data_IF_998626768170
#
_entry.id   IF_998626768170
#
_cell.length_a   1.000
_cell.length_b   1.000
_cell.length_c   1.000
_cell.angle_alpha   90.00
_cell.angle_beta   90.00
_cell.angle_gamma   90.00
#
_symmetry.space_group_name_H-M   'P 1'
#
loop_
_entity.id
_entity.type
_entity.pdbx_description
1 polymer ?
#
# COMPACT_ATOMS: atom_id res chain seq x y z
N UNK A 1 7.33 -23.73 5.08
CA UNK A 1 6.88 -23.58 3.98
C UNK A 1 8.28 -22.53 3.35
N UNK A 2 8.92 -21.79 2.92
CA UNK A 2 9.65 -21.24 2.57
C UNK A 2 8.64 -19.65 2.88
N UNK A 3 9.64 -18.32 3.42
CA UNK A 3 9.22 -17.47 3.99
C UNK A 3 9.10 -16.65 2.26
N UNK A 4 7.81 -15.77 1.56
CA UNK A 4 8.28 -15.24 0.48
C UNK A 4 8.91 -13.95 1.10
N UNK A 5 9.74 -13.67 -0.20
CA UNK A 5 10.60 -12.40 0.16
C UNK A 5 9.73 -11.20 -0.36
N UNK A 6 9.23 -9.93 0.69
CA UNK A 6 8.50 -8.54 0.66
C UNK A 6 9.22 -7.89 0.45
N UNK A 7 8.79 -6.94 -0.23
CA UNK A 7 9.53 -5.42 -0.78
C UNK A 7 8.00 -4.64 -0.65
N UNK A 8 7.86 -3.67 0.33
CA UNK A 8 6.75 -3.15 0.55
C UNK A 8 7.34 -1.53 0.20
N UNK A 9 6.44 -0.57 -1.07
CA UNK A 9 6.75 0.61 -1.31
C UNK A 9 5.35 1.28 -0.52
N UNK A 10 5.52 2.37 -0.01
CA UNK A 10 4.60 2.95 0.93
C UNK A 10 4.68 4.59 1.04
N UNK A 11 3.79 5.60 1.50
CA UNK A 11 3.81 6.89 1.79
C UNK A 11 2.88 6.80 3.40
N UNK A 12 3.44 6.05 4.34
CA UNK A 12 2.94 5.74 5.74
C UNK A 12 2.39 6.98 5.94
N UNK A 13 0.80 6.74 6.09
CA UNK A 13 -0.44 7.09 6.79
C UNK A 13 -0.96 6.43 7.57
N UNK A 14 -2.13 6.48 8.03
CA UNK A 14 -3.17 5.31 8.57
C UNK A 14 -3.00 3.81 8.58
N UNK A 15 -3.32 3.66 7.22
CA UNK A 15 -3.44 2.62 6.78
C UNK A 15 -2.61 1.47 6.24
N UNK A 16 -1.71 2.32 5.90
CA UNK A 16 -0.29 2.13 5.23
C UNK A 16 -0.06 1.76 6.61
N UNK A 17 0.35 2.47 7.90
CA UNK A 17 0.83 1.87 9.40
C UNK A 17 0.03 0.55 9.56
N UNK A 18 -1.22 0.27 9.45
CA UNK A 18 -2.03 -1.61 9.69
C UNK A 18 -0.90 -1.94 8.90
N UNK A 19 -0.66 -1.98 7.67
CA UNK A 19 -0.26 -2.81 6.26
C UNK A 19 1.02 -3.24 7.21
N UNK A 20 1.54 -2.03 7.20
CA UNK A 20 3.20 -2.25 8.35
C UNK A 20 2.86 -3.37 9.32
N UNK A 21 2.27 -2.92 10.00
CA UNK A 21 2.22 -3.94 11.48
C UNK A 21 1.40 -5.53 10.81
N UNK A 22 0.86 -5.33 9.89
CA UNK A 22 0.22 -6.73 9.48
C UNK A 22 1.68 -7.69 8.96
N UNK A 23 2.35 -6.97 7.85
CA UNK A 23 3.33 -7.55 7.49
C UNK A 23 4.49 -8.23 8.36
N UNK A 24 4.46 -7.40 9.59
CA UNK A 24 5.40 -7.66 10.48
C UNK A 24 4.57 -9.19 11.43
N UNK A 25 3.09 -8.83 11.39
CA UNK A 25 2.38 -10.16 11.99
C UNK A 25 2.37 -11.25 11.39
N UNK A 26 3.11 -10.98 10.08
CA UNK A 26 2.74 -12.74 9.36
C UNK A 26 3.81 -13.56 8.80
N UNK A 27 3.98 -14.86 9.52
CA UNK A 27 4.69 -15.87 9.82
C UNK A 27 5.29 -16.33 7.85
N UNK A 28 4.53 -15.63 7.21
CA UNK A 28 4.23 -16.40 5.42
C UNK A 28 5.44 -15.53 4.89
N UNK A 29 5.46 -14.36 5.37
CA UNK A 29 6.53 -13.66 4.70
C UNK A 29 7.93 -12.98 5.33
N UNK A 30 8.88 -12.66 4.08
CA UNK A 30 10.26 -12.39 5.05
C UNK A 30 10.43 -10.67 4.15
N UNK A 31 10.16 -9.57 5.61
CA UNK A 31 9.88 -8.35 4.85
C UNK A 31 11.34 -8.27 4.75
N UNK A 32 11.95 -8.33 3.82
CA UNK A 32 13.36 -7.66 3.30
C UNK A 32 13.23 -5.77 3.02
N UNK A 33 13.02 -4.72 2.67
CA UNK A 33 13.00 -3.75 2.34
C UNK A 33 11.52 -3.13 2.01
N UNK A 34 11.85 -2.19 3.15
CA UNK A 34 10.35 -0.48 3.08
C UNK A 34 10.93 0.18 2.29
N UNK A 35 10.50 0.66 1.30
CA UNK A 35 10.87 1.83 0.42
C UNK A 35 9.46 2.61 0.51
N UNK A 36 10.18 4.20 0.74
CA UNK A 36 9.40 5.25 0.89
C UNK A 36 8.89 6.21 -0.53
N UNK A 37 7.96 6.38 0.02
CA UNK A 37 7.25 7.73 -1.36
C UNK A 37 6.49 9.04 -0.92
N UNK A 38 7.10 10.34 -1.31
CA UNK A 38 5.81 10.80 -1.54
C UNK A 38 4.39 10.60 -1.29
N UNK A 39 3.33 10.76 -1.16
CA UNK A 39 2.08 10.78 -1.34
C UNK A 39 0.70 11.51 -0.03
N UNK A 40 0.72 10.49 1.14
CA UNK A 40 -0.46 11.06 2.47
C UNK A 40 0.09 12.04 2.74
N UNK A 41 1.55 12.32 3.42
CA UNK A 41 2.56 13.43 3.80
C UNK A 41 3.48 13.17 2.61
N UNK A 42 4.57 14.72 3.49
CA UNK A 42 5.93 14.56 2.62
C UNK A 42 6.45 13.80 2.67
N UNK A 43 7.74 12.96 2.28
CA UNK A 43 8.75 12.10 2.07
C UNK A 43 9.05 12.04 3.23
N UNK A 44 10.06 13.23 3.78
CA UNK A 44 10.91 13.02 5.09
C UNK A 44 9.55 12.29 6.08
N UNK A 45 8.40 12.50 6.13
CA UNK A 45 7.53 12.32 7.54
C UNK A 45 7.02 10.98 6.77
N UNK A 46 7.16 10.52 5.71
CA UNK A 46 6.47 9.12 5.11
C UNK A 46 7.56 8.08 6.00
N UNK A 47 8.97 8.65 5.50
CA UNK A 47 10.03 7.96 6.25
C UNK A 47 10.23 7.74 6.97
N UNK A 48 9.81 8.84 8.18
CA UNK A 48 10.29 8.66 9.14
C UNK A 48 9.03 7.65 10.13
N UNK A 49 7.63 8.05 9.76
CA UNK A 49 6.88 6.76 9.94
C UNK A 49 6.93 5.74 9.62
N UNK A 50 7.70 5.12 8.46
CA UNK A 50 7.92 3.83 8.58
C UNK A 50 8.55 3.24 9.70
N UNK A 51 10.24 3.94 9.80
CA UNK A 51 10.64 3.43 10.69
C UNK A 51 10.39 3.65 12.12
N UNK A 52 9.27 4.38 12.29
CA UNK A 52 8.79 4.37 13.75
C UNK A 52 7.63 3.23 13.97
N UNK A 53 7.17 2.86 12.93
CA UNK A 53 5.96 2.09 13.14
C UNK A 53 6.31 0.25 12.91
N UNK A 54 7.82 0.29 11.99
CA UNK A 54 8.55 -0.91 12.14
C UNK A 54 9.35 -1.09 13.57
N UNK A 55 9.40 0.28 14.38
CA UNK A 55 9.85 0.09 15.31
C UNK A 55 8.96 -0.09 16.69
N UNK A 56 7.31 0.27 16.37
CA UNK A 56 6.69 -0.34 17.48
C UNK A 56 5.98 -1.65 16.95
N UNK A 57 6.25 -2.62 16.00
CA UNK A 57 5.97 -4.09 15.60
C UNK A 57 7.40 -4.41 15.66
N UNK A 58 8.64 -4.38 16.48
CA UNK A 58 9.63 -4.58 17.10
C UNK A 58 10.40 -5.12 15.55
N UNK A 59 10.66 -4.79 14.50
CA UNK A 59 11.34 -5.07 13.27
C UNK A 59 12.00 -3.77 13.13
N UNK A 60 12.97 -2.54 14.01
CA UNK A 60 13.98 -1.78 13.62
C UNK A 60 14.69 -2.61 12.56
N UNK A 61 15.39 -3.77 12.27
CA UNK A 61 16.27 -4.55 11.82
C UNK A 61 15.74 -4.38 10.17
N UNK A 62 14.61 -4.11 9.85
CA UNK A 62 14.39 -4.20 8.79
C UNK A 62 14.59 -2.56 8.10
N UNK A 63 15.00 -2.65 6.79
CA UNK A 63 16.08 -1.75 6.12
C UNK A 63 14.86 -0.52 5.95
N UNK A 64 14.87 0.55 5.53
CA UNK A 64 14.22 1.72 4.85
C UNK A 64 15.16 2.47 4.09
N UNK A 65 14.35 2.68 2.64
CA UNK A 65 14.99 3.56 1.65
C UNK A 65 14.29 4.54 1.53
N UNK A 66 14.36 5.58 1.50
CA UNK A 66 13.63 7.10 1.22
C UNK A 66 13.95 7.50 -0.49
N UNK A 67 12.74 7.25 -1.20
CA UNK A 67 12.44 7.42 -2.77
C UNK A 67 12.52 8.76 -2.95
N UNK A 68 11.46 8.57 -3.96
CA UNK A 68 11.31 10.04 -5.17
C UNK A 68 10.09 10.88 -3.95
N UNK A 69 10.71 12.17 -4.02
CA UNK A 69 9.86 13.15 -3.40
C UNK A 69 8.41 14.12 -3.81
N UNK A 70 8.26 13.62 -5.28
CA UNK A 70 7.17 14.07 -5.79
C UNK A 70 7.00 12.94 -7.14
N UNK A 71 5.81 13.02 -7.93
CA UNK A 71 5.28 13.08 -9.19
C UNK A 71 6.64 13.10 -9.95
N UNK A 72 6.32 12.10 -11.24
CA UNK A 72 7.60 12.37 -12.08
C UNK A 72 7.35 13.47 -12.81
N UNK A 73 5.71 14.17 -13.15
CA UNK A 73 6.10 15.25 -14.24
C UNK A 73 5.03 16.14 -13.40
N UNK A 74 4.00 16.32 -12.86
CA UNK A 74 3.33 17.38 -12.53
C UNK A 74 3.27 17.24 -11.12
N UNK A 75 3.65 18.16 -9.70
CA UNK A 75 3.55 17.64 -8.84
C UNK A 75 1.91 17.89 -8.26
N UNK A 76 1.91 16.75 -6.95
CA UNK A 76 1.02 16.41 -6.56
C UNK A 76 0.39 17.85 -5.88
N UNK A 77 -1.13 18.12 -6.10
CA UNK A 77 -1.46 19.61 -6.11
C UNK A 77 -1.82 19.29 -4.30
N UNK A 78 -2.63 18.48 -3.66
CA UNK A 78 -2.88 18.62 -2.11
C UNK A 78 -2.23 17.08 -1.39
N UNK A 79 -2.40 16.72 -0.23
CA UNK A 79 -1.80 15.74 0.64
C UNK A 79 -3.28 15.28 1.22
N UNK A 80 -3.02 14.53 1.59
CA UNK A 80 -4.15 13.98 2.17
C UNK A 80 -4.39 13.97 3.69
N UNK A 81 -3.56 15.25 4.23
CA UNK A 81 -3.26 15.44 5.99
C UNK A 81 -5.06 15.79 6.34
N UNK A 82 -6.46 16.09 5.88
CA UNK A 82 -7.34 16.11 6.52
C UNK A 82 -7.72 14.67 6.54
N UNK A 83 -7.64 13.36 6.05
CA UNK A 83 -7.56 12.17 6.08
C UNK A 83 -6.72 11.71 7.31
N UNK A 84 -5.22 11.79 7.17
CA UNK A 84 -4.41 11.02 8.23
C UNK A 84 -3.57 11.98 8.89
N UNK A 85 -3.97 13.12 9.53
CA UNK A 85 -3.47 14.06 10.07
C UNK A 85 -1.88 14.83 9.29
N UNK A 86 -1.81 16.08 10.24
CA UNK A 86 -0.33 16.98 9.48
C UNK A 86 0.70 15.90 9.18
N UNK A 87 1.00 14.84 10.49
CA UNK A 87 1.82 13.86 10.62
C UNK A 87 2.12 12.66 9.59
N UNK A 88 0.33 11.92 9.43
CA UNK A 88 0.30 11.22 8.77
C UNK A 88 -0.35 10.00 9.37
N UNK A 89 -0.40 10.32 10.82
CA UNK A 89 -0.37 9.12 12.10
C UNK A 89 -1.60 9.28 12.94
N UNK A 90 -2.47 9.41 12.43
CA UNK A 90 -3.66 10.28 13.10
C UNK A 90 -3.31 10.96 14.18
N UNK A 91 -2.29 12.11 14.37
CA UNK A 91 -2.04 12.87 15.18
C UNK A 91 -1.40 12.08 16.52
N UNK A 92 -1.07 10.61 16.31
CA UNK A 92 -0.53 9.80 17.39
C UNK A 92 1.33 10.19 16.53
N UNK A 93 2.29 10.36 18.31
CA UNK A 93 3.25 10.92 18.10
C UNK A 93 4.04 9.35 18.77
N UNK A 94 4.49 8.55 18.01
CA UNK A 94 5.32 7.66 17.91
C UNK A 94 6.94 7.69 18.65
N UNK A 95 7.71 6.73 19.23
CA UNK A 95 8.94 7.09 19.50
C UNK A 95 9.85 7.00 18.93
N UNK A 96 10.81 7.81 18.43
CA UNK A 96 11.85 7.75 17.64
C UNK A 96 12.38 6.24 17.41
N UNK A 97 12.56 6.17 16.16
CA UNK A 97 13.04 4.57 15.96
C UNK A 97 14.76 4.87 16.05
N UNK A 98 15.31 3.22 17.19
CA UNK A 98 16.82 3.02 16.62
C UNK A 98 17.28 2.55 15.37
N UNK A 99 16.01 2.50 14.39
CA UNK A 99 16.05 2.05 12.55
C UNK A 99 17.21 2.70 12.01
N UNK A 100 18.32 2.54 11.09
CA UNK A 100 18.56 3.09 9.83
C UNK A 100 18.27 3.28 8.94
N UNK A 101 18.34 4.63 8.28
CA UNK A 101 17.79 4.74 6.86
C UNK A 101 19.10 4.06 6.16
N UNK A 102 18.20 3.29 5.49
CA UNK A 102 19.40 2.93 4.26
C UNK A 102 19.88 3.96 3.44
N UNK A 103 20.98 4.51 3.40
CA UNK A 103 21.88 5.75 3.04
C UNK A 103 21.68 5.47 1.34
N UNK A 104 21.05 4.50 0.62
CA UNK A 104 20.98 4.63 -1.08
C UNK A 104 19.30 4.85 -0.97
N UNK A 105 19.16 5.82 -2.54
CA UNK A 105 17.76 5.97 -2.68
C UNK A 105 17.21 5.12 -3.01
N UNK A 106 15.60 4.79 -2.70
CA UNK A 106 14.98 3.30 -2.16
C UNK A 106 15.22 2.69 -4.13
N UNK A 107 15.12 3.59 -4.73
CA UNK A 107 15.36 2.51 -6.36
C UNK A 107 16.40 1.99 -6.62
N UNK A 108 17.68 2.31 -5.83
CA UNK A 108 18.85 1.92 -6.24
C UNK A 108 19.01 0.59 -4.89
N UNK A 109 18.19 0.74 -4.26
CA UNK A 109 18.23 -0.24 -2.80
C UNK A 109 17.19 -1.40 -3.26
N UNK A 110 16.02 -1.08 -3.90
CA UNK A 110 15.20 -1.73 -4.44
C UNK A 110 16.30 -3.13 -5.51
N UNK A 111 16.35 -2.16 -6.50
CA UNK A 111 17.55 -2.60 -7.78
C UNK A 111 18.75 -3.76 -7.45
N UNK A 112 19.57 -3.18 -6.13
CA UNK A 112 19.97 -4.13 -5.60
C UNK A 112 19.44 -5.20 -4.64
N UNK A 113 18.34 -4.89 -4.52
CA UNK A 113 17.96 -6.16 -3.53
C UNK A 113 17.32 -7.45 -4.75
N UNK A 114 16.44 -7.03 -5.65
CA UNK A 114 15.97 -7.38 -6.80
C UNK A 114 17.05 -8.38 -7.27
N UNK A 115 17.85 -7.69 -8.36
CA UNK A 115 19.44 -8.51 -8.69
C UNK A 115 20.56 -9.82 -7.94
N UNK A 116 19.72 -9.08 -6.63
CA UNK A 116 20.64 -10.07 -5.57
C UNK A 116 20.01 -11.60 -4.80
N UNK A 117 18.45 -11.44 -5.04
CA UNK A 117 17.78 -12.29 -4.00
C UNK A 117 17.52 -13.62 -5.22
N UNK A 118 18.05 -14.26 -4.90
CA UNK A 118 18.01 -15.63 -5.34
C UNK A 118 16.91 -16.16 -5.74
N UNK A 119 15.58 -15.99 -5.11
CA UNK A 119 13.94 -16.13 -5.24
C UNK A 119 13.36 -14.78 -6.00
N UNK A 120 12.31 -14.99 -7.06
CA UNK A 120 11.71 -13.92 -7.47
C UNK A 120 10.93 -13.18 -5.81
N UNK A 121 11.07 -11.73 -6.19
CA UNK A 121 10.58 -11.26 -4.51
C UNK A 121 9.08 -10.66 -4.94
N UNK A 122 8.46 -10.58 -4.36
CA UNK A 122 7.06 -9.59 -4.01
C UNK A 122 7.48 -8.52 -3.60
N UNK A 123 6.70 -7.79 -4.64
CA UNK A 123 6.73 -6.39 -4.21
C UNK A 123 5.21 -5.53 -4.49
N UNK A 124 4.77 -5.10 -2.97
CA UNK A 124 3.81 -4.49 -2.71
C UNK A 124 3.47 -3.38 -3.01
N UNK A 125 3.38 -2.71 -3.91
CA UNK A 125 3.12 -0.88 -4.00
C UNK A 125 1.58 -0.40 -3.35
N UNK A 126 1.85 0.24 -2.31
CA UNK A 126 0.53 0.61 -1.84
C UNK A 126 0.55 1.97 -1.87
N UNK A 127 1.60 3.03 -1.80
CA UNK A 127 1.44 4.16 -2.68
C UNK A 127 1.24 4.35 -3.58
N UNK A 128 1.78 5.60 -4.30
CA UNK A 128 2.02 6.08 -5.33
C UNK A 128 3.23 5.84 -6.03
N UNK A 129 2.49 5.14 -7.42
CA UNK A 129 4.16 4.01 -8.30
C UNK A 129 4.96 4.81 -8.63
N UNK A 130 5.50 6.05 -8.50
CA UNK A 130 6.60 6.78 -8.78
C UNK A 130 7.95 5.62 -8.28
N UNK A 131 8.38 5.27 -7.22
CA UNK A 131 9.21 4.53 -7.28
C UNK A 131 9.98 3.62 -8.33
N UNK A 132 8.73 2.97 -8.58
CA UNK A 132 8.26 1.55 -9.92
C UNK A 132 8.47 1.97 -11.01
N UNK A 133 7.84 3.40 -10.90
CA UNK A 133 8.37 4.17 -12.37
C UNK A 133 9.46 4.37 -12.51
N UNK A 134 10.52 4.61 -11.85
CA UNK A 134 11.84 5.46 -11.75
C UNK A 134 12.61 3.92 -11.98
N UNK A 135 12.37 2.61 -10.67
CA UNK A 135 12.90 1.33 -11.48
C UNK A 135 12.79 0.93 -12.81
N UNK A 136 11.60 0.99 -13.29
CA UNK A 136 11.28 0.50 -14.96
C UNK A 136 11.97 1.62 -16.03
N UNK A 137 12.54 2.82 -15.61
CA UNK A 137 13.20 3.62 -16.10
C UNK A 137 14.74 3.82 -15.97
N UNK A 138 15.13 3.22 -15.21
CA UNK A 138 16.65 3.38 -14.80
C UNK A 138 17.60 1.59 -14.67
N UNK A 139 16.75 1.01 -14.11
CA UNK A 139 17.24 -0.31 -13.39
C UNK A 139 15.92 -1.48 -14.22
N UNK A 140 15.68 -1.48 -15.41
CA UNK A 140 14.88 -2.36 -16.74
C UNK A 140 15.02 -3.82 -16.10
N UNK A 141 16.55 -4.49 -15.95
CA UNK A 141 16.74 -5.95 -15.41
C UNK A 141 16.18 -6.25 -13.96
N UNK A 142 16.19 -5.46 -13.33
CA UNK A 142 15.87 -5.57 -11.80
C UNK A 142 13.85 -5.70 -11.64
N UNK A 143 13.64 -4.58 -12.60
CA UNK A 143 12.30 -4.65 -12.72
C UNK A 143 11.24 -6.55 -13.30
N UNK A 144 12.74 -6.93 -14.28
CA UNK A 144 12.48 -8.19 -14.68
C UNK A 144 11.99 -9.81 -13.60
N UNK A 145 13.17 -8.82 -12.31
CA UNK A 145 12.96 -9.57 -11.05
C UNK A 145 12.09 -9.64 -10.26
N UNK A 146 10.53 -8.68 -10.49
CA UNK A 146 9.69 -8.83 -9.92
C UNK A 146 9.18 -10.26 -10.11
N UNK A 147 8.79 -11.41 -9.35
CA UNK A 147 8.26 -12.57 -9.05
C UNK A 147 6.37 -12.04 -9.26
N UNK A 148 6.13 -11.17 -8.75
CA UNK A 148 4.78 -10.71 -8.37
C UNK A 148 4.77 -9.38 -7.72
N UNK A 149 3.83 -8.62 -8.35
CA UNK A 149 3.63 -7.05 -8.21
C UNK A 149 2.02 -6.86 -7.55
N UNK A 150 2.24 -6.74 -6.46
CA UNK A 150 0.91 -6.16 -5.99
C UNK A 150 0.17 -4.85 -6.19
N UNK A 151 -0.86 -3.93 -6.23
CA UNK A 151 -0.84 -2.35 -6.22
C UNK A 151 -1.89 -2.15 -5.84
N UNK A 152 -1.86 -1.39 -4.66
CA UNK A 152 -3.43 -0.84 -3.87
C UNK A 152 -2.88 0.08 -4.90
N UNK A 153 -4.28 1.17 -5.49
CA UNK A 153 -4.46 1.77 -6.54
C UNK A 153 -5.88 2.16 -7.07
N UNK A 154 -5.83 2.71 -8.05
CA UNK A 154 -7.39 2.84 -8.78
C UNK A 154 -8.43 2.78 -8.85
N UNK A 155 -9.92 1.95 -9.65
CA UNK A 155 -11.00 2.05 -9.63
C UNK A 155 -11.23 1.28 -11.20
N UNK A 156 -11.95 0.15 -10.65
CA UNK A 156 -12.83 -0.43 -11.74
C UNK A 156 -14.07 0.19 -12.52
N UNK A 157 -14.67 0.60 -11.43
CA UNK A 157 -16.49 0.63 -12.20
C UNK A 157 -16.92 1.79 -10.72
N UNK A 158 -16.46 2.11 -9.31
CA UNK A 158 -16.62 2.94 -8.47
C UNK A 158 -16.45 4.30 -8.56
N UNK A 159 -15.61 4.95 -9.57
CA UNK A 159 -14.94 5.97 -9.45
C UNK A 159 -13.97 6.61 -8.70
N UNK A 160 -13.91 7.58 -7.95
CA UNK A 160 -12.73 7.93 -7.27
C UNK A 160 -12.60 8.22 -5.74
N UNK A 161 -11.75 8.60 -4.98
CA UNK A 161 -12.00 8.68 -3.90
C UNK A 161 -11.77 10.17 -3.36
N UNK A 162 -10.74 10.60 -4.58
CA UNK A 162 -9.85 12.27 -4.67
C UNK A 162 -10.41 13.16 -5.56
N UNK A 163 -10.90 12.67 -6.52
CA UNK A 163 -11.46 13.34 -7.38
C UNK A 163 -12.75 12.46 -8.06
N UNK A 164 -14.20 12.78 -8.61
CA UNK A 164 -14.81 11.96 -8.76
C UNK A 164 -14.48 11.06 -10.20
N UNK A 165 -13.09 10.56 -10.18
CA UNK A 165 -12.59 9.85 -11.74
C UNK A 165 -11.32 9.44 -11.13
N UNK A 166 -10.85 9.39 -10.36
CA UNK A 166 -9.26 8.98 -9.68
C UNK A 166 -9.16 8.70 -8.18
N UNK A 167 -8.64 7.57 -8.00
CA UNK A 167 -8.70 7.16 -6.62
C UNK A 167 -6.96 7.90 -6.36
N UNK A 168 -6.87 8.18 -5.23
CA UNK A 168 -5.60 8.94 -4.35
C UNK A 168 -4.30 8.82 -4.66
N UNK A 169 -3.55 7.00 -5.12
CA UNK A 169 -2.03 6.33 -5.45
C UNK A 169 -2.16 7.08 -7.06
N UNK A 170 -3.05 6.47 -7.48
CA UNK A 170 -3.40 7.23 -8.74
C UNK A 170 -3.21 8.56 -9.43
N UNK A 171 -3.97 8.94 -8.82
CA UNK A 171 -3.97 10.50 -8.85
C UNK A 171 -2.74 11.14 -8.70
N UNK A 172 -2.06 11.03 -7.23
CA UNK A 172 -0.96 11.30 -6.81
C UNK A 172 0.06 11.30 -7.80
N UNK A 173 0.21 10.60 -8.84
CA UNK A 173 1.15 10.59 -9.93
C UNK A 173 0.97 9.46 -11.18
N UNK A 174 -0.17 9.79 -11.77
CA UNK A 174 -0.78 9.35 -13.23
C UNK A 174 0.54 8.66 -14.00
N UNK A 175 1.39 9.64 -14.34
CA UNK A 175 2.36 9.03 -15.41
C UNK A 175 3.16 7.88 -15.03
N UNK A 176 3.49 7.42 -13.66
CA UNK A 176 4.36 6.66 -13.05
C UNK A 176 2.89 5.58 -12.94
N UNK A 177 1.94 5.45 -12.40
CA UNK A 177 0.66 4.33 -12.71
C UNK A 177 0.67 4.13 -14.25
N UNK A 178 0.28 5.11 -14.42
CA UNK A 178 0.44 4.52 -16.62
C UNK A 178 2.10 3.81 -16.70
N UNK A 179 2.82 3.87 -16.57
CA UNK A 179 4.35 3.26 -17.16
C UNK A 179 3.74 1.99 -15.82
N UNK A 180 3.89 2.18 -15.18
CA UNK A 180 3.92 0.18 -13.72
C UNK A 180 2.36 -0.56 -15.00
N UNK A 181 1.13 -0.21 -14.95
CA UNK A 181 0.62 -0.83 -14.95
C UNK A 181 0.16 -1.16 -16.33
N UNK A 182 1.49 -0.81 -17.70
CA UNK A 182 2.00 -1.23 -18.61
C UNK A 182 3.09 -1.77 -19.04
N UNK A 183 3.33 -2.26 -18.34
CA UNK A 183 5.15 -2.85 -18.25
C UNK A 183 5.19 -4.05 -18.45
N UNK A 184 3.90 -4.66 -17.85
CA UNK A 184 4.23 -6.05 -18.51
C UNK A 184 4.25 -6.98 -17.40
N UNK A 185 4.82 -6.36 -16.08
CA UNK A 185 5.37 -7.14 -14.49
C UNK A 185 3.56 -8.07 -14.45
N UNK A 186 3.95 -9.04 -13.87
CA UNK A 186 3.26 -10.04 -12.99
C UNK A 186 2.05 -9.31 -11.89
N UNK A 187 1.23 -8.67 -12.32
CA UNK A 187 0.19 -7.35 -11.76
C UNK A 187 -0.66 -7.81 -11.05
N UNK A 188 -1.05 -7.94 -9.91
CA UNK A 188 -2.10 -7.78 -9.24
C UNK A 188 -3.10 -6.22 -9.26
N UNK A 189 -4.15 -5.56 -9.23
CA UNK A 189 -4.42 -4.16 -9.38
C UNK A 189 -5.29 -4.21 -8.17
N UNK A 190 -5.27 -3.80 -7.15
CA UNK A 190 -6.40 -3.57 -5.84
C UNK A 190 -7.06 -2.58 -6.02
N UNK A 191 -7.93 -2.50 -6.15
CA UNK A 191 -8.91 -1.09 -6.73
C UNK A 191 -9.96 -0.44 -5.59
N UNK A 192 -10.44 0.50 -5.49
CA UNK A 192 -11.50 1.07 -4.62
C UNK A 192 -12.91 0.50 -4.75
N UNK A 193 -12.91 -1.05 -6.33
CA UNK A 193 -13.42 -1.56 -6.41
C UNK A 193 -14.03 -2.97 -5.34
N UNK A 194 -12.86 -3.53 -4.50
CA UNK A 194 -12.59 -4.34 -3.61
C UNK A 194 -12.05 -3.94 -1.98
N UNK A 195 -11.53 -2.23 -2.47
CA UNK A 195 -11.21 -2.28 -0.63
C UNK A 195 -12.26 -1.03 -0.33
N UNK A 196 -13.06 -0.20 -0.80
CA UNK A 196 -14.57 0.18 -0.01
C UNK A 196 -15.40 -0.75 0.36
N UNK A 197 -15.56 -2.09 -0.32
CA UNK A 197 -16.38 -2.77 0.55
C UNK A 197 -16.35 -3.76 1.59
N UNK A 198 -14.55 -3.61 2.46
CA UNK A 198 -13.57 -4.13 2.86
C UNK A 198 -13.56 -2.86 4.46
N UNK A 199 -14.44 -3.09 5.47
CA UNK A 199 -14.64 -2.08 6.43
C UNK A 199 -14.27 -2.86 7.48
N UNK A 200 -13.38 -2.23 8.14
CA UNK A 200 -12.99 -2.60 9.51
C UNK A 200 -13.39 -2.08 10.54
N UNK A 201 -14.28 -2.76 11.91
CA UNK A 201 -15.29 -2.25 12.52
C UNK A 201 -14.63 -1.95 13.46
N UNK A 202 -15.19 -1.26 14.20
CA UNK A 202 -14.70 -0.43 15.70
C UNK A 202 -15.01 -2.20 16.71
N UNK A 203 -15.85 -2.95 16.36
CA UNK A 203 -15.74 -4.27 17.08
C UNK A 203 -13.90 -4.90 16.91
N UNK A 204 -13.86 -5.06 15.71
CA UNK A 204 -12.44 -5.17 15.13
C UNK A 204 -11.13 -4.54 15.75
N UNK A 205 -11.43 -3.62 15.36
CA UNK A 205 -10.40 -2.63 16.42
C UNK A 205 -10.24 -2.57 18.02
N UNK A 206 -11.53 -3.00 19.06
CA UNK A 206 -11.58 -3.04 20.25
C UNK A 206 -11.01 -4.17 20.45
N UNK A 207 -10.72 -5.80 19.66
CA UNK A 207 -10.19 -6.58 19.95
C UNK A 207 -8.75 -6.86 19.77
N UNK A 208 -7.71 -6.20 18.72
CA UNK A 208 -6.49 -6.20 18.74
C UNK A 208 -5.56 -4.79 19.80
N UNK A 209 -6.51 -3.33 19.99
CA UNK A 209 -6.33 -2.93 21.19
C UNK A 209 -6.48 -3.60 22.87
N UNK A 210 -7.53 -4.21 23.08
CA UNK A 210 -7.41 -5.03 24.07
C UNK A 210 -5.91 -5.91 24.17
N UNK A 211 -5.70 -6.35 23.20
CA UNK A 211 -4.37 -7.33 22.77
C UNK A 211 -3.16 -7.45 23.58
N UNK A 212 -2.86 -5.94 23.49
CA UNK A 212 -1.80 -4.94 24.29
C UNK A 212 -1.56 -3.75 23.44
N UNK A 213 0.12 -2.80 23.75
CA UNK A 213 0.49 -1.85 23.67
C UNK A 213 0.63 -1.47 22.20
N UNK A 214 0.90 -2.16 21.66
CA UNK A 214 1.21 -2.52 20.17
C UNK A 214 -0.20 -2.18 19.04
N UNK A 215 -1.34 -2.95 19.80
CA UNK A 215 -2.44 -3.14 18.86
C UNK A 215 -3.44 -1.95 19.55
N UNK A 216 -3.01 -1.17 20.85
CA UNK A 216 -3.78 -0.18 21.76
C UNK A 216 -2.95 1.66 21.09
N UNK A 217 -1.62 0.98 20.52
CA UNK A 217 -1.40 1.97 19.83
C UNK A 217 -1.91 2.49 18.12
N UNK A 218 -2.22 1.19 17.42
CA UNK A 218 -2.89 0.97 16.41
C UNK A 218 -4.17 1.16 16.25
N UNK A 219 -4.98 1.39 17.62
CA UNK A 219 -6.35 1.57 17.29
C UNK A 219 -6.30 3.41 17.34
N UNK A 220 -5.21 3.60 18.47
CA UNK A 220 -5.54 4.73 18.68
C UNK A 220 -5.06 6.07 17.21
N UNK A 221 -3.75 4.96 16.13
CA UNK A 221 -3.59 5.73 14.77
C UNK A 221 -4.88 5.64 14.41
N UNK A 222 -5.71 4.81 14.60
CA UNK A 222 -7.08 4.67 13.97
C UNK A 222 -8.18 6.01 13.56
N UNK A 223 -8.14 6.20 15.04
CA UNK A 223 -9.28 6.99 15.84
C UNK A 223 -9.09 8.39 15.07
N UNK A 224 -8.67 8.95 13.98
CA UNK A 224 -8.82 10.22 13.44
C UNK A 224 -9.66 9.63 12.20
N UNK A 225 -9.05 8.78 11.70
CA UNK A 225 -9.82 7.68 10.08
C UNK A 225 -11.56 7.81 10.38
N UNK A 226 -11.30 6.93 11.99
CA UNK A 226 -13.02 6.51 12.18
C UNK A 226 -13.68 8.26 12.10
N UNK A 227 -13.08 8.99 13.22
CA UNK A 227 -14.07 10.23 12.94
C UNK A 227 -14.14 10.99 11.62
N UNK A 228 -13.16 11.06 11.06
CA UNK A 228 -13.14 11.03 9.26
C UNK A 228 -14.64 10.63 8.67
N UNK A 229 -14.26 9.06 8.55
CA UNK A 229 -15.33 7.90 8.07
C UNK A 229 -16.28 8.36 8.92
N UNK A 230 -16.90 8.16 9.97
CA UNK A 230 -18.62 9.31 10.59
C UNK A 230 -18.74 10.09 10.10
N UNK A 231 -18.06 11.00 10.04
CA UNK A 231 -18.28 12.43 9.64
C UNK A 231 -18.89 13.05 8.26
N UNK A 232 -17.99 11.74 7.44
CA UNK A 232 -17.86 12.45 5.75
C UNK A 232 -18.73 10.91 5.20
N UNK A 233 -19.26 9.82 5.74
CA UNK A 233 -19.98 8.75 5.07
C UNK A 233 -20.32 7.80 6.03
N UNK A 234 -20.98 8.65 7.01
CA UNK A 234 -21.92 7.47 7.71
C UNK A 234 -21.35 6.41 8.09
N UNK A 235 -19.75 5.88 7.90
CA UNK A 235 -19.50 4.48 7.97
C UNK A 235 -19.02 3.90 9.31
N UNK A 236 -19.80 2.86 9.89
CA UNK A 236 -19.51 2.23 11.45
C UNK A 236 -18.18 1.52 11.02
N UNK A 237 -16.90 2.10 10.66
CA UNK A 237 -15.69 1.57 10.80
C UNK A 237 -14.61 2.62 9.62
N UNK A 238 -13.42 1.49 9.29
CA UNK A 238 -12.68 2.07 8.94
C UNK A 238 -12.36 0.94 6.98
N UNK A 239 -11.86 1.77 5.76
CA UNK A 239 -11.94 0.95 4.94
C UNK A 239 -10.50 0.59 4.90
N UNK A 240 -9.82 -0.72 4.96
CA UNK A 240 -9.01 -0.74 5.03
C UNK A 240 -8.04 -0.91 3.59
N UNK A 241 -7.89 -0.37 3.22
CA UNK A 241 -7.26 -0.19 1.50
C UNK A 241 -5.97 -1.11 1.56
N UNK A 242 -5.00 -0.69 1.64
CA UNK A 242 -3.03 -0.92 1.62
C UNK A 242 -3.24 -2.48 2.93
N UNK A 243 -3.91 -3.04 3.83
CA UNK A 243 -4.01 -3.71 4.42
C UNK A 243 -4.80 -4.91 3.51
N UNK A 244 -5.67 -4.32 2.64
CA UNK A 244 -6.10 -5.28 2.02
C UNK A 244 -5.14 -6.02 0.61
N UNK A 245 -4.49 -5.11 -0.07
CA UNK A 245 -3.88 -5.27 -1.25
C UNK A 245 -2.43 -6.49 -0.30
N UNK A 246 -2.20 -5.96 0.95
CA UNK A 246 -1.02 -6.62 1.47
C UNK A 246 -1.40 -7.79 1.68
N UNK A 247 -2.53 -8.20 2.55
CA UNK A 247 -3.55 -9.24 2.57
C UNK A 247 -3.24 -10.50 1.42
N UNK A 248 -3.53 -9.85 0.11
CA UNK A 248 -3.07 -10.46 -1.06
C UNK A 248 -1.64 -10.83 -1.37
N UNK A 249 -0.52 -9.96 -0.95
CA UNK A 249 0.27 -10.29 -1.07
C UNK A 249 0.88 -11.51 -0.72
N UNK A 250 0.61 -11.60 0.69
CA UNK A 250 0.61 -12.36 2.01
C UNK A 250 0.47 -13.40 1.80
N UNK A 251 -1.29 -13.60 1.10
CA UNK A 251 -2.16 -14.58 1.07
C UNK A 251 -2.42 -14.62 -0.57
N UNK A 252 -1.36 -15.17 -1.59
CA UNK A 252 -1.99 -15.43 -2.50
C UNK A 252 -3.15 -16.25 -2.83
N UNK A 253 -4.46 -15.32 -4.12
CA UNK A 253 -5.77 -15.79 -4.03
C UNK A 253 -6.75 -15.12 -2.83
N UNK A 254 -6.27 -14.03 -2.02
CA UNK A 254 -7.72 -13.96 -1.38
C UNK A 254 -8.40 -12.95 -2.24
N UNK A 255 -7.76 -12.58 -3.09
CA UNK A 255 -8.85 -11.81 -4.37
C UNK A 255 -9.67 -12.47 -5.21
N UNK A 256 -10.70 -12.44 -5.77
CA UNK A 256 -10.86 -12.82 -6.58
C UNK A 256 -10.87 -11.81 -8.20
N UNK A 257 -9.81 -12.37 -9.19
CA UNK A 257 -9.13 -11.41 -9.88
C UNK A 257 -9.67 -11.81 -11.37
N UNK A 258 -9.96 -10.90 -12.63
CA UNK A 258 -9.38 -11.01 -13.99
C UNK A 258 -8.60 -10.30 -14.95
N UNK A 259 -8.08 -10.77 -15.56
CA UNK A 259 -7.03 -10.67 -16.31
C UNK A 259 -7.80 -9.29 -17.38
N UNK A 260 -7.24 -8.38 -17.19
CA UNK A 260 -7.51 -6.73 -17.96
C UNK A 260 -6.92 -5.82 -18.12
N UNK A 261 -7.00 -5.69 -19.76
CA UNK A 261 -6.44 -4.42 -20.22
C UNK A 261 -6.61 -2.95 -19.25
N UNK A 262 -5.81 -2.29 -18.71
CA UNK A 262 -5.67 -1.28 -17.54
C UNK A 262 -4.78 -0.34 -18.39
N UNK A 263 -5.08 1.17 -18.84
CA UNK A 263 -4.50 2.31 -18.83
C UNK A 263 -5.00 3.36 -17.92
N UNK A 264 -4.05 4.38 -17.79
CA UNK A 264 -4.58 5.68 -16.62
C UNK A 264 -4.03 6.60 -17.74
N UNK A 265 -5.69 7.74 -17.32
CA UNK A 265 -5.71 9.18 -18.04
C UNK A 265 -4.37 9.60 -17.80
N UNK A 266 -3.72 10.35 -17.93
CA UNK A 266 -2.74 10.46 -18.29
C UNK A 266 -2.89 12.65 -18.69
N UNK A 267 -3.76 12.46 -19.35
CA UNK A 267 -4.14 14.05 -19.70
C UNK A 267 -4.72 15.28 -18.44
N UNK A 268 -4.69 16.82 -18.67
CA UNK A 268 -5.25 17.39 -17.86
C UNK A 268 -6.08 17.71 -18.06
N UNK A 269 -7.27 16.78 -18.01
CA UNK A 269 -8.68 17.21 -17.89
C UNK A 269 -9.46 16.38 -16.64
N UNK A 270 -10.58 16.61 -16.18
CA UNK A 270 -11.14 16.19 -15.39
C UNK A 270 -11.47 14.55 -15.03
N UNK A 271 -10.74 13.59 -15.93
CA UNK A 271 -10.18 12.25 -16.07
C UNK A 271 -9.42 12.10 -15.04
N UNK A 272 -8.10 12.96 -15.12
CA UNK A 272 -6.58 12.71 -14.71
C UNK A 272 -6.32 11.82 -13.28
N UNK A 273 -6.08 10.87 -13.76
CA UNK A 273 -5.66 10.27 -12.79
C UNK A 273 -7.05 8.60 -12.71
N UNK A 274 -7.57 8.99 -14.29
CA UNK A 274 -8.44 7.29 -14.20
C UNK A 274 -8.10 6.24 -14.18
N UNK A 275 -8.23 5.60 -13.89
CA UNK A 275 -8.11 3.89 -14.36
C UNK A 275 -8.96 3.53 -15.06
N UNK A 276 -8.51 3.14 -16.75
CA UNK A 276 -9.93 2.73 -17.49
C UNK A 276 -9.70 1.46 -17.91
N UNK A 277 -9.76 0.79 -17.08
CA UNK A 277 -9.91 -1.00 -17.03
C UNK A 277 -11.52 -1.46 -18.33
N UNK A 278 -10.30 -2.02 -19.54
CA UNK A 278 -11.88 -2.53 -20.57
C UNK A 278 -12.12 -3.84 -20.09
N UNK A 279 -13.67 -3.79 -19.45
CA UNK A 279 -14.32 -4.66 -19.16
C UNK A 279 -15.22 -5.79 -20.54
N UNK A 280 -15.12 -4.50 -21.51
CA UNK A 280 -15.39 -5.74 -22.89
C UNK A 280 -15.28 -6.84 -22.87
N UNK A 281 -15.91 -7.81 -23.43
CA UNK A 281 -15.80 -9.13 -23.86
C UNK A 281 -15.09 -9.28 -24.68
N UNK A 282 -13.67 -8.71 -24.68
CA UNK A 282 -12.64 -9.31 -25.51
C UNK A 282 -11.23 -10.06 -24.90
N UNK A 283 -10.58 -10.42 -25.78
CA UNK A 283 -9.00 -10.71 -25.47
C UNK A 283 -7.90 -9.42 -24.90
N UNK A 284 -7.92 -9.93 -23.78
CA UNK A 284 -6.56 -8.39 -22.75
C UNK A 284 -5.41 -8.34 -23.47
N UNK A 285 -5.08 -7.43 -23.89
CA UNK A 285 -3.24 -7.32 -24.08
C UNK A 285 -2.36 -8.10 -23.62
N UNK A 286 -1.30 -8.30 -24.44
CA UNK A 286 -0.52 -9.11 -23.74
C UNK A 286 0.34 -8.31 -22.35
N UNK A 287 -0.05 -7.08 -22.25
CA UNK A 287 0.28 -6.20 -20.84
C UNK A 287 -0.37 -6.11 -20.30
N UNK A 288 -1.45 -7.29 -19.95
CA UNK A 288 -2.84 -6.88 -19.17
C UNK A 288 -2.50 -7.44 -17.83
N UNK A 289 -3.01 -7.08 -16.88
CA UNK A 289 -3.30 -7.23 -15.10
C UNK A 289 -4.25 -7.25 -14.81
N UNK A 290 -3.88 -8.54 -13.59
CA UNK A 290 -4.93 -9.07 -12.96
C UNK A 290 -5.86 -8.01 -11.91
N UNK A 291 -6.70 -7.74 -12.16
CA UNK A 291 -7.79 -6.75 -11.81
C UNK A 291 -8.34 -7.25 -11.12
N UNK A 292 -8.66 -7.11 -9.30
CA UNK A 292 -9.47 -7.74 -8.38
C UNK A 292 -10.66 -7.01 -8.52
N UNK A 293 -11.63 -7.89 -8.28
CA UNK A 293 -13.37 -8.25 -8.61
C UNK A 293 -14.13 -8.24 -7.71
N UNK A 294 -13.42 -9.21 -7.01
CA UNK A 294 -14.43 -9.79 -5.47
C UNK A 294 -13.16 -9.87 -4.27
N UNK A 295 -13.87 -10.29 -3.34
CA UNK A 295 -13.77 -10.32 -1.92
C UNK A 295 -14.20 -11.16 -1.17
N UNK A 296 -14.21 -12.00 0.05
CA UNK A 296 -14.32 -11.87 0.90
C UNK A 296 -14.35 -11.23 1.66
N UNK A 297 -14.70 -10.15 2.31
CA UNK A 297 -14.42 -9.08 2.78
C UNK A 297 -13.75 -9.17 4.43
N UNK A 298 -14.87 -10.66 5.16
CA UNK A 298 -15.52 -10.79 6.23
C UNK A 298 -14.10 -11.41 6.67
N UNK A 299 -13.73 -12.30 5.61
CA UNK A 299 -12.34 -13.23 5.99
C UNK A 299 -10.97 -12.12 6.13
N UNK A 300 -10.86 -11.48 4.63
CA UNK A 300 -10.21 -10.77 5.11
C UNK A 300 -9.88 -9.19 6.22
N UNK A 301 -10.78 -9.01 7.02
CA UNK A 301 -10.63 -7.90 8.13
C UNK A 301 -10.19 -9.22 8.88
N UNK A 302 -11.16 -10.49 9.24
CA UNK A 302 -11.13 -11.08 10.55
C UNK A 302 -9.09 -11.89 10.50
N UNK A 303 -8.72 -12.07 8.94
CA UNK A 303 -7.02 -11.86 9.14
C UNK A 303 -6.19 -10.87 10.01
N UNK A 304 -6.92 -9.79 9.38
CA UNK A 304 -6.40 -8.91 9.46
C UNK A 304 -6.34 -8.49 11.26
N UNK A 305 -7.53 -8.69 11.76
CA UNK A 305 -7.71 -8.84 13.16
C UNK A 305 -6.47 -9.67 13.89
N UNK A 306 -6.43 -10.42 13.28
CA UNK A 306 -6.74 -12.07 14.17
C UNK A 306 -5.04 -11.70 14.28
N UNK A 307 -4.55 -11.30 13.27
CA UNK A 307 -2.88 -10.93 12.77
C UNK A 307 -2.37 -9.75 13.88
N UNK A 308 -2.70 -8.58 14.27
CA UNK A 308 -2.49 -7.60 14.79
C UNK A 308 -2.71 -7.93 16.11
N UNK A 309 -3.94 -8.93 16.60
CA UNK A 309 -4.17 -9.72 18.20
C UNK A 309 -2.74 -10.37 17.77
N UNK A 310 -2.67 -11.06 17.39
CA UNK A 310 -1.39 -11.91 17.91
C UNK A 310 0.08 -11.02 18.07
N UNK A 311 0.49 -10.01 17.06
CA UNK A 311 1.59 -9.16 17.20
C UNK A 311 1.57 -8.56 18.44
N UNK A 312 0.08 -7.87 18.92
CA UNK A 312 0.34 -6.94 20.13
C UNK A 312 0.20 -7.80 22.11
N UNK A 313 0.04 -9.39 21.52
CA UNK A 313 0.45 -9.92 22.74
C UNK A 313 2.08 -10.64 22.43
N UNK A 314 3.03 -10.50 21.64
CA UNK A 314 3.65 -11.36 21.14
C UNK A 314 5.15 -10.63 21.50
N UNK A 315 4.64 -9.40 21.60
CA UNK A 315 5.91 -7.94 22.11
C UNK A 315 5.15 -7.32 23.36
N UNK A 316 4.72 -7.98 24.02
CA UNK A 316 4.32 -7.57 25.62
C UNK A 316 5.78 -7.48 26.76
#
# INVERSE_FOLDING_TARGET
>A
MARIPLVIDTDPGIDDALALLLAIASPEVDLKLVTTVHGNVELAQTTENALRVLHLGGRSDVPVAAGARSSLVHPQAERAGHVHGTAGLGGVELPPSPGALDPRPAVVALADLLLSSPEPVTVATIGPMTNLALLLGVFPEAAERIGRLVVMGGSAALGGNVTAAAEFNVWADPEAAQAVLTAGLPTTLVGLDVTVPTVLTEQGIARFAAAGPVGATAAAILQQYLDHARNSYGTPGVVVHDALALTEAIVPGTLGTVRRSVVVDTTLGAARGQTVVDRRAVSPAPNAVEVAESVDSAAAVEFLVERLEWLSRSLV
#
